data_IF_065317934441
#
_entry.id   IF_065317934441
#
_cell.length_a   1.000
_cell.length_b   1.000
_cell.length_c   1.000
_cell.angle_alpha   90.00
_cell.angle_beta   90.00
_cell.angle_gamma   90.00
#
_symmetry.space_group_name_H-M   'P 1'
#
loop_
_entity.id
_entity.type
_entity.pdbx_description
1 polymer ?
#
# COMPACT_ATOMS: atom_id res chain seq x y z
N UNK A 1 -6.89 10.48 14.28
CA UNK A 1 -7.32 8.92 14.16
C UNK A 1 -6.26 7.90 15.19
N UNK A 2 -6.78 6.69 15.13
CA UNK A 2 -5.94 5.63 16.10
C UNK A 2 -4.55 5.49 15.97
N UNK A 3 -3.64 5.18 16.72
CA UNK A 3 -2.92 4.52 16.70
C UNK A 3 -2.87 3.31 15.87
N UNK A 4 -3.87 2.26 16.27
CA UNK A 4 -4.08 1.04 15.53
C UNK A 4 -4.83 1.30 14.60
N UNK A 5 -5.92 1.84 13.70
CA UNK A 5 -5.68 2.70 12.29
C UNK A 5 -4.81 2.63 11.76
N UNK A 6 -3.41 3.69 12.16
CA UNK A 6 -2.32 3.46 11.45
C UNK A 6 -1.44 2.35 11.25
N UNK A 7 -1.80 1.60 12.48
CA UNK A 7 -0.86 0.22 12.77
C UNK A 7 -1.44 -1.05 11.26
N UNK A 8 -2.86 -1.03 11.36
CA UNK A 8 -3.71 -1.89 10.26
C UNK A 8 -3.35 -1.77 8.71
N UNK A 9 -3.20 0.27 8.36
CA UNK A 9 -3.24 0.39 7.50
C UNK A 9 -1.98 0.13 6.93
N UNK A 10 -0.62 0.39 7.51
CA UNK A 10 0.68 -0.44 7.29
C UNK A 10 0.75 -1.56 7.00
N UNK A 11 0.12 -2.51 7.40
CA UNK A 11 0.56 -4.03 7.54
C UNK A 11 -0.52 -4.04 6.23
N UNK A 12 -1.94 -3.93 6.00
CA UNK A 12 -2.48 -4.02 4.94
C UNK A 12 -2.08 -3.18 3.15
N UNK A 13 -1.46 -1.84 3.61
CA UNK A 13 -0.56 -1.44 2.44
C UNK A 13 -0.09 0.06 2.45
N UNK A 14 0.47 0.37 1.66
CA UNK A 14 1.34 1.72 2.00
C UNK A 14 0.53 2.81 1.62
N UNK A 15 -0.17 3.49 1.83
CA UNK A 15 -0.90 4.76 2.05
C UNK A 15 -0.83 5.08 0.20
N UNK A 16 -2.38 5.63 -0.47
CA UNK A 16 -2.15 5.73 -1.65
C UNK A 16 -0.94 7.01 -2.49
N UNK A 17 -1.00 6.98 -3.49
CA UNK A 17 -0.27 8.59 -4.29
C UNK A 17 -0.90 8.58 -5.74
N UNK A 18 -1.25 9.56 -5.58
CA UNK A 18 -1.80 10.25 -7.11
C UNK A 18 -0.62 11.01 -7.57
N UNK A 19 -0.18 11.05 -8.95
CA UNK A 19 0.85 12.01 -9.27
C UNK A 19 0.33 13.38 -9.74
N UNK A 20 0.36 14.36 -9.39
CA UNK A 20 -0.67 15.59 -9.95
C UNK A 20 -1.62 16.06 -9.29
N UNK A 21 -1.68 15.62 -7.96
CA UNK A 21 -2.66 15.85 -7.10
C UNK A 21 -1.86 16.42 -6.04
N UNK A 22 -2.28 16.66 -4.91
CA UNK A 22 -1.80 16.96 -3.54
C UNK A 22 -2.44 15.75 -2.80
N UNK A 23 -1.30 14.98 -2.16
CA UNK A 23 -1.64 14.16 -1.33
C UNK A 23 -1.39 14.41 -0.27
N UNK A 24 -2.74 13.56 0.78
CA UNK A 24 -3.35 14.20 1.98
C UNK A 24 -4.04 13.02 2.92
N UNK A 25 -3.53 13.14 3.96
CA UNK A 25 -4.49 12.48 4.77
C UNK A 25 -5.60 12.72 5.60
N UNK A 26 -6.55 12.20 5.86
CA UNK A 26 -7.59 12.27 6.53
C UNK A 26 -7.24 12.32 8.43
N UNK A 27 -7.09 12.98 9.31
CA UNK A 27 -6.71 13.32 10.36
C UNK A 27 -5.67 13.20 11.20
N UNK A 28 -4.78 14.20 10.35
CA UNK A 28 -3.36 14.24 10.74
C UNK A 28 -2.36 13.43 10.60
N UNK A 29 -1.30 13.38 11.39
CA UNK A 29 0.30 13.11 10.58
C UNK A 29 -0.23 11.53 11.16
N UNK A 30 0.70 10.75 10.70
CA UNK A 30 0.97 9.11 10.59
C UNK A 30 1.54 8.75 11.93
N UNK A 31 0.85 7.65 12.74
CA UNK A 31 1.92 7.41 13.82
C UNK A 31 3.16 6.41 13.69
N UNK A 32 3.87 6.03 14.82
CA UNK A 32 5.09 5.55 14.04
C UNK A 32 4.47 3.60 14.07
N UNK A 33 3.51 3.37 14.83
CA UNK A 33 2.98 2.15 14.23
C UNK A 33 2.24 1.48 13.05
N UNK A 34 2.18 2.95 12.08
CA UNK A 34 2.17 2.37 10.36
C UNK A 34 3.58 1.39 10.13
N UNK A 35 4.58 2.27 10.49
CA UNK A 35 6.01 1.77 10.25
C UNK A 35 6.11 -0.18 10.78
N UNK A 36 5.71 -0.17 12.07
CA UNK A 36 5.42 -1.32 12.55
C UNK A 36 4.80 -2.38 12.12
N UNK A 37 3.75 -1.42 11.29
CA UNK A 37 2.41 -3.01 10.32
C UNK A 37 3.61 -3.25 8.87
N UNK A 38 3.76 -1.80 8.18
CA UNK A 38 5.08 -1.99 7.02
C UNK A 38 6.15 -3.05 7.62
N UNK A 39 6.33 -3.06 8.74
CA UNK A 39 7.86 -3.86 8.93
C UNK A 39 7.22 -5.50 9.26
N UNK A 40 6.32 -5.45 10.02
CA UNK A 40 6.00 -7.02 10.38
C UNK A 40 5.28 -7.81 8.87
N UNK A 41 4.41 -6.80 8.06
CA UNK A 41 3.81 -7.23 6.72
C UNK A 41 5.35 -7.60 5.69
N UNK A 42 6.68 -7.34 5.83
CA UNK A 42 7.68 -7.28 5.33
C UNK A 42 8.31 -8.98 5.55
N UNK A 43 8.43 -8.26 7.08
CA UNK A 43 8.85 -9.59 7.85
C UNK A 43 7.92 -11.36 7.91
N UNK A 44 6.90 -11.22 7.50
CA UNK A 44 6.12 -12.53 7.22
C UNK A 44 6.21 -12.78 5.72
N UNK A 45 6.17 -11.53 4.49
CA UNK A 45 6.95 -12.10 3.52
C UNK A 45 8.41 -13.10 3.57
N UNK A 46 9.09 -12.56 4.61
CA UNK A 46 10.96 -12.90 4.24
C UNK A 46 10.77 -14.08 5.14
N UNK A 47 9.81 -14.54 6.18
CA UNK A 47 9.59 -15.61 6.36
C UNK A 47 9.22 -16.86 5.97
N UNK A 48 8.11 -16.56 5.29
CA UNK A 48 7.65 -17.42 4.02
C UNK A 48 8.88 -18.03 3.08
N UNK A 49 9.15 -16.61 2.44
CA UNK A 49 10.12 -16.93 1.32
C UNK A 49 11.45 -17.64 2.19
N UNK A 50 11.85 -17.18 3.38
CA UNK A 50 12.81 -18.54 4.05
C UNK A 50 12.81 -19.82 4.04
N UNK A 51 11.32 -19.90 4.26
CA UNK A 51 10.62 -21.41 4.62
C UNK A 51 10.64 -22.29 3.43
N UNK A 52 10.41 -21.67 2.64
CA UNK A 52 10.58 -22.17 0.86
C UNK A 52 12.18 -22.51 0.46
N UNK A 53 12.96 -21.66 0.83
CA UNK A 53 14.46 -21.91 0.87
C UNK A 53 14.91 -22.56 1.61
N UNK A 54 14.26 -23.22 2.92
CA UNK A 54 14.53 -23.98 3.64
C UNK A 54 14.11 -24.93 3.08
N UNK A 55 13.25 -25.35 2.94
CA UNK A 55 12.43 -26.70 2.54
C UNK A 55 13.35 -27.20 1.44
N UNK A 56 13.57 -26.72 0.21
CA UNK A 56 14.67 -26.33 -0.89
C UNK A 56 16.08 -26.98 -0.10
N UNK A 57 16.79 -26.34 0.70
CA UNK A 57 17.80 -26.76 1.74
C UNK A 57 18.07 -28.33 1.90
N UNK A 58 16.41 -28.31 2.66
CA UNK A 58 16.10 -30.17 2.83
C UNK A 58 16.61 -30.88 1.92
N UNK A 59 15.57 -30.35 0.77
CA UNK A 59 15.97 -31.46 -0.64
C UNK A 59 17.40 -31.52 -0.37
N UNK A 60 18.04 -30.73 -0.57
CA UNK A 60 19.68 -30.74 -0.98
C UNK A 60 20.82 -31.33 0.02
N UNK A 61 20.14 -31.35 1.24
CA UNK A 61 20.91 -32.51 2.41
C UNK A 61 20.46 -33.71 1.90
N UNK A 62 19.45 -34.04 1.76
CA UNK A 62 18.60 -35.25 1.32
C UNK A 62 19.40 -36.13 0.30
N UNK A 63 19.33 -34.90 -0.76
CA UNK A 63 20.10 -35.66 -1.91
C UNK A 63 21.47 -35.72 -2.27
N UNK A 64 22.12 -35.14 -0.95
CA UNK A 64 23.54 -35.46 -1.06
C UNK A 64 24.02 -33.82 -1.59
N UNK A 65 24.08 -33.68 -2.67
CA UNK A 65 24.31 -32.35 -3.82
C UNK A 65 23.09 -30.99 -4.24
N UNK A 66 23.98 -30.41 -4.76
CA UNK A 66 22.59 -29.09 -5.31
C UNK A 66 22.18 -30.05 -6.65
N UNK A 67 23.25 -30.81 -7.41
CA UNK A 67 22.48 -31.42 -8.65
C UNK A 67 21.77 -32.13 -8.62
N UNK A 68 21.47 -32.89 -7.41
CA UNK A 68 20.32 -33.90 -6.99
C UNK A 68 19.10 -33.30 -6.38
N UNK A 69 19.64 -32.06 -5.60
CA UNK A 69 18.07 -31.66 -5.42
C UNK A 69 17.57 -30.37 -6.70
N UNK A 70 18.22 -30.18 -7.89
CA UNK A 70 17.80 -29.38 -8.51
C UNK A 70 17.15 -30.86 -9.51
N UNK A 71 17.43 -32.13 -9.39
CA UNK A 71 17.03 -33.02 -10.27
C UNK A 71 15.55 -33.53 -9.50
N UNK A 72 15.56 -33.66 -8.49
CA UNK A 72 13.74 -33.80 -7.79
C UNK A 72 13.23 -32.65 -7.75
N UNK A 73 13.43 -31.23 -7.83
CA UNK A 73 12.63 -30.27 -7.98
C UNK A 73 12.15 -30.47 -9.35
N UNK A 74 12.90 -30.45 -10.58
CA UNK A 74 12.58 -30.68 -12.08
C UNK A 74 11.49 -31.93 -11.79
N UNK A 75 12.17 -33.30 -11.58
CA UNK A 75 10.99 -33.93 -11.45
C UNK A 75 9.56 -34.06 -11.15
N UNK A 76 9.87 -33.28 -9.71
CA UNK A 76 8.42 -32.73 -9.24
C UNK A 76 7.60 -31.68 -9.74
N UNK A 77 8.16 -30.56 -10.64
CA UNK A 77 7.99 -29.45 -11.27
C UNK A 77 7.09 -30.54 -12.56
N UNK A 78 7.48 -31.37 -13.54
CA UNK A 78 7.21 -31.97 -14.34
C UNK A 78 6.53 -33.22 -14.35
N UNK A 79 5.94 -33.93 -12.83
CA UNK A 79 5.09 -34.83 -12.27
C UNK A 79 3.64 -34.71 -12.91
N UNK A 80 3.37 -33.97 -12.90
CA UNK A 80 2.19 -33.50 -13.57
C UNK A 80 1.75 -33.31 -15.16
N UNK A 81 2.72 -33.29 -15.74
CA UNK A 81 2.77 -33.23 -17.26
C UNK A 81 3.54 -32.00 -17.77
N UNK A 82 4.03 -32.00 -19.16
CA UNK A 82 5.00 -31.24 -19.70
C UNK A 82 4.52 -29.80 -19.31
N UNK A 83 3.25 -29.43 -20.15
CA UNK A 83 2.46 -28.28 -20.21
C UNK A 83 2.54 -27.51 -18.71
N UNK A 84 2.13 -28.23 -17.75
CA UNK A 84 2.44 -27.60 -16.15
C UNK A 84 3.50 -27.08 -15.77
N UNK A 85 4.57 -28.15 -16.38
CA UNK A 85 5.85 -27.95 -15.75
C UNK A 85 6.34 -26.70 -16.33
N UNK A 86 6.10 -26.25 -17.48
CA UNK A 86 6.57 -25.25 -18.45
C UNK A 86 6.26 -23.94 -17.97
N UNK A 87 4.51 -24.12 -17.66
CA UNK A 87 4.51 -23.05 -16.80
C UNK A 87 4.56 -22.58 -15.80
N UNK A 88 4.81 -23.34 -14.48
CA UNK A 88 5.59 -23.46 -13.21
C UNK A 88 6.63 -22.50 -13.30
N UNK A 89 7.58 -22.82 -14.33
CA UNK A 89 8.64 -22.42 -14.62
C UNK A 89 8.92 -21.36 -15.32
N UNK A 90 7.88 -20.60 -16.39
CA UNK A 90 8.07 -19.51 -16.78
C UNK A 90 7.16 -18.59 -16.05
N UNK A 91 6.20 -18.99 -15.40
CA UNK A 91 5.09 -18.38 -14.54
C UNK A 91 5.74 -17.71 -13.34
N UNK A 92 5.89 -19.12 -12.56
CA UNK A 92 5.21 -19.26 -11.14
C UNK A 92 6.96 -19.28 -10.78
N UNK A 93 7.77 -19.58 -11.31
CA UNK A 93 9.46 -19.35 -10.33
C UNK A 93 9.36 -18.06 -10.66
N UNK A 94 9.46 -17.17 -11.68
CA UNK A 94 9.94 -15.58 -11.95
C UNK A 94 8.90 -14.75 -10.47
N UNK A 95 7.57 -15.80 -10.73
CA UNK A 95 6.81 -14.62 -9.64
C UNK A 95 7.25 -15.00 -8.36
N UNK A 96 7.71 -15.79 -7.76
CA UNK A 96 7.86 -16.12 -6.67
C UNK A 96 9.06 -15.56 -6.36
N UNK A 97 10.25 -15.53 -6.89
CA UNK A 97 11.83 -15.46 -6.80
C UNK A 97 12.13 -14.47 -6.98
N UNK A 98 11.31 -13.78 -8.03
CA UNK A 98 11.35 -11.92 -8.72
C UNK A 98 9.92 -11.60 -8.27
N UNK A 99 9.02 -11.13 -8.48
CA UNK A 99 8.27 -10.34 -8.57
C UNK A 99 7.55 -10.28 -6.88
N UNK A 100 7.41 -11.29 -6.11
CA UNK A 100 7.03 -11.38 -4.85
C UNK A 100 8.37 -10.28 -3.94
N UNK A 101 9.42 -11.07 -3.85
CA UNK A 101 10.51 -9.81 -3.49
C UNK A 101 10.50 -8.89 -3.57
N UNK A 102 10.22 -8.58 -5.27
CA UNK A 102 10.58 -6.98 -5.69
C UNK A 102 8.93 -6.05 -5.16
N UNK A 103 8.47 -6.89 -5.11
CA UNK A 103 7.02 -5.84 -4.27
C UNK A 103 7.26 -5.90 -3.17
N UNK A 104 7.58 -6.90 -2.54
CA UNK A 104 7.66 -6.72 -0.91
C UNK A 104 8.70 -5.64 -0.72
N UNK A 105 10.00 -5.47 -1.31
CA UNK A 105 10.67 -4.44 -1.34
C UNK A 105 10.26 -2.87 -1.63
N UNK A 106 9.78 -2.82 -3.06
CA UNK A 106 9.28 -1.79 -3.51
C UNK A 106 7.92 -1.48 -2.15
N UNK A 107 7.13 -1.77 -2.29
CA UNK A 107 6.14 -1.55 -0.98
C UNK A 107 6.50 -0.99 0.54
N UNK A 108 7.73 -1.82 0.91
CA UNK A 108 8.55 -1.02 1.86
C UNK A 108 8.99 0.28 1.93
N UNK A 109 9.89 0.33 0.82
CA UNK A 109 10.59 1.62 0.39
C UNK A 109 9.50 3.10 0.06
N UNK A 110 8.14 2.42 -0.79
CA UNK A 110 7.44 3.35 -0.87
C UNK A 110 6.34 3.73 0.54
N UNK A 111 6.26 2.73 1.20
CA UNK A 111 5.89 3.03 2.53
C UNK A 111 6.41 3.54 3.56
N UNK A 112 7.40 3.56 4.00
CA UNK A 112 8.57 4.58 4.18
C UNK A 112 8.34 5.49 4.14
N UNK A 113 8.94 6.05 2.83
CA UNK A 113 8.93 7.67 1.98
C UNK A 113 7.60 8.16 2.02
N UNK A 114 6.45 7.43 1.88
CA UNK A 114 5.07 8.57 2.43
C UNK A 114 5.20 8.63 3.73
N UNK A 115 5.18 7.83 4.64
CA UNK A 115 5.15 8.13 5.76
C UNK A 115 6.29 9.51 6.52
N UNK A 116 7.38 9.57 5.71
CA UNK A 116 8.76 10.44 6.07
C UNK A 116 7.58 11.51 5.53
N UNK A 117 7.03 11.66 4.15
CA UNK A 117 6.44 12.42 3.29
C UNK A 117 5.57 13.36 4.33
N UNK A 118 4.54 12.39 5.32
CA UNK A 118 3.52 13.20 6.11
C UNK A 118 3.91 13.35 7.39
N UNK A 119 4.68 12.92 8.03
CA UNK A 119 5.61 12.78 9.01
C UNK A 119 6.34 14.76 9.69
N UNK A 120 6.92 15.05 8.11
CA UNK A 120 8.46 15.93 8.15
C UNK A 120 7.51 17.12 7.41
N UNK A 121 6.25 17.12 7.63
CA UNK A 121 5.40 18.69 6.63
C UNK A 121 5.33 19.50 8.26
N UNK A 122 5.91 20.81 7.38
CA UNK A 122 5.40 21.61 8.36
C UNK A 122 4.02 22.80 7.84
N UNK A 123 2.75 22.46 8.35
CA UNK A 123 1.86 22.81 7.74
C UNK A 123 0.97 24.10 9.08
N UNK A 124 -0.06 24.69 8.26
CA UNK A 124 -0.53 25.83 9.00
C UNK A 124 -2.09 25.54 8.53
N UNK A 125 -2.86 25.70 9.12
CA UNK A 125 -4.00 25.59 9.62
C UNK A 125 -5.02 26.60 8.48
N UNK A 126 -5.77 26.32 7.44
CA UNK A 126 -6.69 27.30 6.87
C UNK A 126 -7.84 26.35 6.60
N UNK A 127 -9.02 27.38 6.25
CA UNK A 127 -10.06 27.09 6.08
C UNK A 127 -10.22 27.61 4.22
N UNK A 128 -11.14 26.27 4.28
CA UNK A 128 -10.83 26.27 2.23
C UNK A 128 -12.61 25.80 2.05
N UNK A 129 -13.10 25.77 0.23
CA UNK A 129 -14.29 25.92 0.33
C UNK A 129 -13.81 24.10 -0.50
N UNK A 130 -14.52 23.39 -0.13
CA UNK A 130 -14.62 21.87 -0.61
C UNK A 130 -15.94 21.59 -1.78
N UNK A 131 -15.48 21.56 -2.58
CA UNK A 131 -16.71 22.26 -4.11
C UNK A 131 -17.05 20.62 -4.64
N UNK A 132 -16.17 19.37 -4.67
CA UNK A 132 -16.86 18.34 -4.77
C UNK A 132 -16.11 17.29 -4.11
N UNK A 133 -16.67 15.96 -4.18
CA UNK A 133 -16.19 14.90 -3.23
C UNK A 133 -16.58 13.93 -4.45
N UNK A 134 -15.45 13.49 -4.96
CA UNK A 134 -15.68 12.57 -5.45
C UNK A 134 -15.01 10.96 -4.79
N UNK A 135 -16.29 9.82 -4.86
CA UNK A 135 -15.67 8.74 -3.90
C UNK A 135 -16.31 7.52 -4.66
N UNK A 136 -14.85 6.62 -4.85
CA UNK A 136 -15.09 5.36 -5.59
C UNK A 136 -14.99 4.34 -4.18
N UNK A 137 -15.70 3.92 -3.94
CA UNK A 137 -16.05 2.73 -2.93
C UNK A 137 -16.29 1.29 -3.83
N UNK A 138 -15.03 0.54 -3.99
CA UNK A 138 -15.08 -1.19 -4.93
C UNK A 138 -15.85 -1.65 -3.97
N UNK A 139 -16.17 -3.11 -4.45
CA UNK A 139 -17.11 -3.95 -4.90
C UNK A 139 -16.43 -4.58 -3.21
N UNK A 140 -17.61 -5.52 -2.24
CA UNK A 140 -16.83 -6.34 -1.05
C UNK A 140 -15.96 -7.05 -1.17
N UNK A 141 -15.25 -7.45 -2.21
CA UNK A 141 -14.18 -8.70 -2.86
C UNK A 141 -13.59 -7.90 -3.07
N UNK A 142 -13.35 -6.02 -3.85
CA UNK A 142 -11.94 -5.52 -3.88
C UNK A 142 -11.83 -4.14 -3.13
N UNK A 143 -11.44 -4.69 -1.84
CA UNK A 143 -10.71 -3.87 -0.92
C UNK A 143 -10.03 -2.13 -1.58
N UNK A 144 -10.25 -1.89 -2.90
CA UNK A 144 -9.93 -0.51 -3.23
C UNK A 144 -11.07 0.39 -3.31
N UNK A 145 -10.65 1.27 -2.37
CA UNK A 145 -11.40 2.78 -2.48
C UNK A 145 -10.31 3.75 -3.47
N UNK A 146 -10.95 4.85 -3.63
CA UNK A 146 -10.74 6.51 -3.38
C UNK A 146 -11.37 7.34 -3.17
N UNK A 147 -10.68 8.14 -2.59
CA UNK A 147 -11.45 9.51 -1.96
C UNK A 147 -11.04 10.77 -2.88
N UNK A 148 -11.39 11.40 -3.55
CA UNK A 148 -10.89 12.98 -3.91
C UNK A 148 -11.47 13.84 -4.06
N UNK A 149 -10.56 15.15 -3.42
CA UNK A 149 -11.62 16.58 -2.71
C UNK A 149 -11.11 17.38 -4.21
N UNK A 150 -12.29 18.14 -4.51
CA UNK A 150 -11.94 19.36 -5.22
C UNK A 150 -12.21 20.35 -4.20
N UNK A 151 -11.30 21.28 -3.81
CA UNK A 151 -10.82 22.25 -2.92
C UNK A 151 -10.55 23.56 -3.57
N UNK A 152 -10.96 24.83 -3.23
CA UNK A 152 -10.68 26.18 -3.68
C UNK A 152 -9.68 26.83 -2.06
N UNK A 153 -8.70 26.74 -2.27
CA UNK A 153 -7.32 27.85 -1.45
C UNK A 153 -7.62 29.15 -2.17
N UNK A 154 -8.29 29.92 -1.88
CA UNK A 154 -8.59 31.25 -2.46
C UNK A 154 -8.84 30.82 -3.61
N UNK A 155 -8.50 31.66 -4.95
CA UNK A 155 -9.19 31.53 -6.07
C UNK A 155 -7.99 30.25 -6.91
N UNK A 156 -7.36 29.50 -6.15
CA UNK A 156 -6.61 28.33 -6.67
C UNK A 156 -7.91 27.08 -6.70
N UNK A 157 -7.90 26.61 -7.69
CA UNK A 157 -8.63 25.33 -7.79
C UNK A 157 -7.66 23.48 -7.43
N UNK A 158 -7.48 23.12 -6.68
CA UNK A 158 -6.78 21.85 -6.19
C UNK A 158 -7.48 20.62 -6.03
N UNK A 159 -7.05 19.63 -6.56
CA UNK A 159 -7.56 18.50 -6.79
C UNK A 159 -6.49 17.52 -5.52
N UNK A 160 -7.28 17.19 -4.69
CA UNK A 160 -6.88 16.32 -3.67
C UNK A 160 -6.83 15.00 -3.55
N UNK A 161 -6.14 13.80 -3.59
CA UNK A 161 -6.17 12.31 -3.23
C UNK A 161 -6.09 12.11 -1.61
N UNK A 162 -6.97 11.80 -1.18
CA UNK A 162 -7.04 11.20 0.39
C UNK A 162 -6.15 9.53 0.10
N UNK A 163 -4.74 9.61 0.65
CA UNK A 163 -3.98 8.65 0.70
C UNK A 163 -3.98 8.23 1.75
N UNK A 164 -5.16 7.84 2.81
CA UNK A 164 -5.32 6.89 3.73
C UNK A 164 -6.91 6.59 3.22
N UNK A 165 -7.39 6.81 2.08
CA UNK A 165 -9.09 6.28 1.88
C UNK A 165 -9.04 4.86 2.03
N UNK A 166 -10.10 4.49 2.54
CA UNK A 166 -10.65 3.04 3.01
C UNK A 166 -12.04 3.01 2.72
N UNK A 167 -12.67 1.70 2.58
CA UNK A 167 -14.03 1.89 2.18
C UNK A 167 -15.11 2.29 2.87
N UNK A 168 -14.77 2.44 4.50
CA UNK A 168 -15.29 2.96 5.48
C UNK A 168 -15.83 4.27 5.23
N UNK A 169 -14.38 4.93 5.31
CA UNK A 169 -13.96 6.91 5.26
C UNK A 169 -14.25 6.88 3.45
N UNK A 170 -14.84 6.24 2.69
CA UNK A 170 -15.26 6.83 1.44
C UNK A 170 -16.83 6.55 1.30
N UNK A 171 -17.67 6.00 2.21
CA UNK A 171 -19.16 5.84 2.69
C UNK A 171 -19.24 6.61 3.56
N UNK A 172 -18.29 6.94 4.73
CA UNK A 172 -18.85 7.64 5.52
C UNK A 172 -18.74 8.96 5.28
N UNK A 173 -18.07 9.78 4.45
CA UNK A 173 -17.50 11.16 3.46
C UNK A 173 -18.93 11.13 2.54
N UNK A 174 -19.37 10.21 1.86
CA UNK A 174 -20.52 10.40 0.82
C UNK A 174 -21.88 10.36 1.57
N UNK A 175 -21.88 9.67 2.64
CA UNK A 175 -22.72 9.77 3.00
C UNK A 175 -23.22 10.98 3.90
N UNK A 176 -22.16 11.53 4.89
CA UNK A 176 -22.34 12.86 5.54
C UNK A 176 -21.65 14.31 5.36
N UNK A 177 -21.48 14.38 4.13
CA UNK A 177 -19.91 15.11 3.80
C UNK A 177 -21.06 15.99 2.63
N UNK A 178 -21.44 17.06 2.58
CA UNK A 178 -22.34 17.70 1.69
C UNK A 178 -21.53 18.88 1.02
N UNK A 179 -21.88 18.81 -0.01
CA UNK A 179 -20.79 19.82 -1.19
C UNK A 179 -21.73 20.49 -1.76
N UNK A 180 -21.46 22.11 -1.46
CA UNK A 180 -20.28 22.83 -1.47
C UNK A 180 -20.37 22.85 0.33
N UNK A 181 -19.27 22.87 0.89
CA UNK A 181 -18.70 23.58 2.54
C UNK A 181 -17.26 23.93 2.73
N UNK A 182 -17.56 24.28 4.27
CA UNK A 182 -16.12 24.83 4.49
C UNK A 182 -15.26 23.75 5.13
N UNK A 183 -14.30 23.57 5.01
CA UNK A 183 -13.24 22.80 5.49
C UNK A 183 -11.99 22.62 6.42
N UNK A 184 -11.44 22.35 7.35
CA UNK A 184 -10.32 22.96 7.70
C UNK A 184 -9.21 21.66 7.07
N UNK A 185 -8.40 22.37 6.65
CA UNK A 185 -6.86 21.82 5.86
C UNK A 185 -6.12 22.44 6.67
N UNK A 186 -4.51 21.71 6.03
CA UNK A 186 -3.42 21.95 7.11
C UNK A 186 -2.38 22.20 5.67
N UNK A 187 -2.36 23.41 5.27
CA UNK A 187 -1.56 23.62 3.74
C UNK A 187 -0.06 23.59 4.61
N UNK A 188 0.86 23.13 3.42
CA UNK A 188 2.60 23.06 3.75
C UNK A 188 3.18 24.22 3.24
N UNK A 189 4.15 25.29 3.11
CA UNK A 189 5.16 25.77 2.55
C UNK A 189 4.73 26.44 1.09
N UNK A 190 4.67 24.85 0.47
CA UNK A 190 4.40 25.03 -1.34
C UNK A 190 3.02 24.85 -1.80
N UNK A 191 1.85 25.26 -0.31
CA UNK A 191 0.84 25.41 -0.74
C UNK A 191 -0.65 24.12 -0.69
N UNK A 192 0.77 23.05 -0.77
CA UNK A 192 0.09 21.96 -1.11
C UNK A 192 -0.78 21.35 0.23
N UNK A 193 -2.11 20.69 0.38
CA UNK A 193 -2.80 19.98 1.27
C UNK A 193 -1.96 18.81 1.91
N UNK A 194 -1.92 19.01 2.91
CA UNK A 194 -1.87 17.58 3.87
C UNK A 194 -2.25 17.14 4.51
N UNK A 195 -3.37 17.34 5.23
CA UNK A 195 -4.12 17.35 5.83
C UNK A 195 -5.66 17.89 6.08
N UNK A 196 -6.22 16.50 5.89
CA UNK A 196 -8.06 17.23 6.12
C UNK A 196 -8.91 16.90 7.56
N UNK A 197 -9.39 17.82 8.30
CA UNK A 197 -10.08 17.73 9.61
C UNK A 197 -11.42 17.58 9.09
#
# INVERSE_FOLDING_TARGET
MSGWYYFWRGLAGAFSWEKGQDNALIGGAPSWTYLLGLSIHFLVILVLFGLVLFGFYKTKVQAGSWKGAFRVFWDNLFLRGRVRGILGLVFGFPIIFIALPYYAGYRMTNGVWRYNYFTNQETVTKTVLLSELDTYVGSRKSGSSSITLTVFNGNEKRTVNIANSSQTLARTLKSELKTPTMIDVEVNKEGQIIFVH
#
